data_IF_762800582780
#
_entry.id   IF_762800582780
#
_cell.length_a   1.000
_cell.length_b   1.000
_cell.length_c   1.000
_cell.angle_alpha   90.00
_cell.angle_beta   90.00
_cell.angle_gamma   90.00
#
_symmetry.space_group_name_H-M   'P 1'
#
loop_
_entity.id
_entity.type
_entity.pdbx_description
1 polymer ?
#
# COMPACT_ATOMS: atom_id res chain seq x y z
N UNK A 1 31.83 -14.26 -28.30
CA UNK A 1 30.97 -12.90 -28.31
C UNK A 1 31.86 -12.10 -27.57
N UNK A 2 32.79 -12.40 -26.63
CA UNK A 2 33.40 -11.43 -25.25
C UNK A 2 31.98 -11.08 -24.13
N UNK A 3 30.94 -11.37 -24.35
CA UNK A 3 29.81 -11.01 -23.51
C UNK A 3 29.66 -11.46 -22.25
N UNK A 4 29.33 -10.96 -21.23
CA UNK A 4 29.36 -11.48 -19.78
C UNK A 4 28.29 -12.78 -19.59
N UNK A 5 28.21 -13.75 -18.66
CA UNK A 5 27.32 -14.72 -18.21
C UNK A 5 26.30 -14.23 -18.46
N UNK A 6 26.56 -13.21 -17.70
CA UNK A 6 24.63 -12.04 -17.12
C UNK A 6 23.94 -11.72 -18.42
N UNK A 7 24.20 -10.93 -19.29
CA UNK A 7 23.57 -10.73 -20.38
C UNK A 7 23.46 -12.21 -21.42
N UNK A 8 23.83 -13.24 -21.44
CA UNK A 8 23.63 -14.61 -22.10
C UNK A 8 22.01 -14.97 -20.99
N UNK A 9 22.56 -15.37 -20.04
CA UNK A 9 21.38 -15.46 -18.99
C UNK A 9 20.21 -14.72 -18.82
N UNK A 10 20.03 -13.23 -18.95
CA UNK A 10 19.28 -12.52 -19.40
C UNK A 10 18.50 -12.88 -20.41
N UNK A 11 19.29 -12.74 -21.62
CA UNK A 11 18.80 -13.19 -22.85
C UNK A 11 17.84 -14.67 -22.84
N UNK A 12 18.52 -15.89 -22.59
CA UNK A 12 18.12 -17.01 -22.81
C UNK A 12 16.77 -16.69 -21.56
N UNK A 13 16.54 -15.98 -20.44
CA UNK A 13 15.53 -16.11 -20.04
C UNK A 13 14.06 -15.42 -20.61
N UNK A 14 14.98 -14.30 -21.28
CA UNK A 14 13.52 -13.46 -22.33
C UNK A 14 13.25 -14.25 -23.57
N UNK A 15 14.44 -15.14 -24.07
CA UNK A 15 13.70 -16.38 -25.04
C UNK A 15 12.96 -17.59 -24.64
N UNK A 16 13.14 -18.11 -23.15
CA UNK A 16 11.98 -18.81 -22.58
C UNK A 16 10.84 -18.18 -22.01
N UNK A 17 11.06 -16.99 -22.10
CA UNK A 17 9.79 -16.57 -21.16
C UNK A 17 8.12 -16.56 -22.15
N UNK A 18 8.43 -16.45 -23.62
CA UNK A 18 7.70 -16.62 -24.49
C UNK A 18 7.42 -18.24 -24.68
N UNK A 19 7.57 -18.96 -23.92
CA UNK A 19 7.47 -20.62 -24.30
C UNK A 19 6.25 -21.11 -23.46
N UNK A 20 5.82 -22.16 -23.99
CA UNK A 20 4.34 -23.11 -23.29
C UNK A 20 5.26 -23.53 -21.63
N UNK A 21 6.47 -23.88 -22.01
CA UNK A 21 7.40 -24.24 -20.78
C UNK A 21 7.81 -23.34 -19.85
N UNK A 22 7.42 -22.11 -19.91
CA UNK A 22 8.29 -20.88 -19.19
C UNK A 22 7.68 -21.56 -17.30
N UNK A 23 6.57 -22.18 -17.64
CA UNK A 23 6.23 -22.44 -15.95
C UNK A 23 6.96 -23.79 -14.87
N UNK A 24 7.07 -24.50 -16.29
CA UNK A 24 7.79 -25.55 -15.88
C UNK A 24 8.95 -25.16 -15.12
N UNK A 25 10.00 -24.22 -16.34
CA UNK A 25 11.09 -23.52 -15.99
C UNK A 25 11.14 -22.49 -14.95
N UNK A 26 10.15 -21.92 -14.58
CA UNK A 26 10.36 -21.74 -13.15
C UNK A 26 10.02 -22.47 -12.33
N UNK A 27 9.35 -23.05 -12.03
CA UNK A 27 9.55 -24.16 -10.71
C UNK A 27 10.70 -24.58 -10.94
N UNK A 28 11.12 -24.95 -12.04
CA UNK A 28 12.32 -25.60 -11.81
C UNK A 28 13.48 -24.63 -11.36
N UNK A 29 13.67 -23.52 -11.45
CA UNK A 29 14.64 -22.86 -11.58
C UNK A 29 14.53 -22.16 -9.67
N UNK A 30 12.90 -21.62 -9.38
CA UNK A 30 12.78 -21.03 -8.11
C UNK A 30 13.57 -21.87 -7.04
N UNK A 31 13.85 -23.42 -6.40
CA UNK A 31 14.12 -23.92 -6.07
C UNK A 31 16.24 -23.26 -5.67
N UNK A 32 16.49 -22.59 -6.75
CA UNK A 32 17.89 -22.78 -6.90
C UNK A 32 17.91 -21.35 -7.05
N UNK A 33 17.22 -20.27 -6.37
CA UNK A 33 17.30 -19.01 -6.65
C UNK A 33 17.76 -18.34 -5.26
N UNK A 34 17.54 -19.26 -4.14
CA UNK A 34 18.21 -18.96 -2.70
C UNK A 34 19.41 -18.99 -2.44
N UNK A 35 19.72 -20.11 -3.07
CA UNK A 35 21.19 -21.31 -2.71
C UNK A 35 22.32 -20.32 -3.83
N UNK A 36 21.34 -19.68 -5.22
CA UNK A 36 22.67 -18.62 -5.58
C UNK A 36 22.78 -17.72 -5.18
N UNK A 37 21.43 -17.12 -4.94
CA UNK A 37 21.82 -16.09 -4.00
C UNK A 37 22.75 -15.86 -2.58
N UNK A 38 22.46 -16.83 -2.28
CA UNK A 38 23.76 -16.94 -1.20
C UNK A 38 25.14 -17.30 -1.56
N UNK A 39 25.22 -17.86 -2.67
CA UNK A 39 26.95 -18.21 -3.46
C UNK A 39 27.51 -17.34 -3.41
N UNK A 40 26.29 -15.82 -4.37
CA UNK A 40 26.58 -14.57 -4.91
C UNK A 40 26.86 -13.85 -4.28
N UNK A 41 26.50 -13.39 -2.56
CA UNK A 41 26.52 -12.75 -1.56
C UNK A 41 27.70 -13.67 -0.87
N UNK A 42 27.98 -14.99 -0.60
CA UNK A 42 29.21 -14.63 -0.28
C UNK A 42 30.56 -14.63 -1.08
N UNK A 43 30.34 -15.12 -2.89
CA UNK A 43 31.58 -14.46 -3.05
C UNK A 43 32.18 -13.21 -3.60
N UNK A 44 30.49 -12.42 -3.56
CA UNK A 44 30.72 -11.10 -3.55
C UNK A 44 31.32 -10.40 -2.44
N UNK A 45 31.11 -10.68 -0.88
CA UNK A 45 31.43 -10.66 0.15
C UNK A 45 33.06 -10.72 0.39
N UNK A 46 33.50 -12.22 -0.11
CA UNK A 46 35.20 -12.58 -0.22
C UNK A 46 35.79 -11.22 -1.07
N UNK A 47 35.05 -11.16 -2.27
CA UNK A 47 35.52 -10.12 -3.09
C UNK A 47 36.16 -8.88 -2.39
N UNK A 48 35.12 -8.47 -1.41
CA UNK A 48 35.79 -7.29 -1.01
C UNK A 48 37.22 -7.38 0.35
N UNK A 49 37.82 -6.18 0.06
CA UNK A 49 39.37 -6.01 0.71
C UNK A 49 38.77 -5.13 1.90
N UNK A 50 39.22 -5.69 3.07
CA UNK A 50 39.00 -5.16 4.36
C UNK A 50 39.88 -4.02 4.64
N UNK A 51 41.00 -4.06 4.03
CA UNK A 51 41.80 -2.96 4.60
C UNK A 51 41.68 -2.12 3.92
N UNK A 52 41.30 -2.03 2.59
CA UNK A 52 40.87 -0.99 1.19
C UNK A 52 39.51 -0.26 2.48
N UNK A 53 38.94 -1.20 2.68
CA UNK A 53 37.47 -0.39 3.75
C UNK A 53 38.00 0.73 4.55
N UNK A 54 38.83 -0.39 5.53
CA UNK A 54 39.15 0.50 6.54
C UNK A 54 39.85 1.94 6.56
N UNK A 55 41.17 1.80 5.19
CA UNK A 55 42.10 2.58 5.19
C UNK A 55 40.97 3.93 4.49
N UNK A 56 40.39 3.70 3.53
CA UNK A 56 39.48 4.63 2.48
C UNK A 56 38.12 5.02 2.97
N UNK A 57 37.81 4.60 4.27
CA UNK A 57 36.19 4.39 4.71
C UNK A 57 35.63 5.95 4.62
N UNK A 58 36.28 6.90 4.90
CA UNK A 58 35.36 8.06 4.77
C UNK A 58 34.90 8.59 2.80
N UNK A 59 35.62 8.45 2.20
CA UNK A 59 35.64 8.42 0.94
C UNK A 59 34.60 7.10 0.22
N UNK A 60 34.53 5.94 0.79
CA UNK A 60 33.81 5.14 0.26
C UNK A 60 32.41 5.60 1.12
N UNK A 61 32.24 5.78 2.33
CA UNK A 61 30.74 6.63 2.49
C UNK A 61 30.25 7.79 1.70
N UNK A 62 31.02 8.57 1.61
CA UNK A 62 30.56 9.42 0.67
C UNK A 62 29.96 8.85 -0.52
N UNK A 63 30.43 7.95 -1.20
CA UNK A 63 30.65 7.76 -2.29
C UNK A 63 29.06 6.97 -2.89
N UNK A 64 29.60 6.39 -1.64
CA UNK A 64 28.28 5.45 -1.86
C UNK A 64 26.53 6.36 -1.47
N UNK A 65 26.80 7.22 -0.86
CA UNK A 65 25.94 8.36 -0.90
C UNK A 65 25.62 9.31 -1.57
N UNK A 66 26.49 10.10 -1.90
CA UNK A 66 26.57 9.98 -3.13
C UNK A 66 25.99 9.53 -4.38
N UNK A 67 26.23 8.20 -4.33
CA UNK A 67 26.06 7.38 -5.65
C UNK A 67 24.13 6.94 -5.54
N UNK A 68 23.64 6.88 -4.59
CA UNK A 68 22.15 6.16 -3.79
C UNK A 68 21.81 7.25 -4.30
N UNK A 69 21.84 8.48 -3.52
CA UNK A 69 21.41 9.81 -3.77
C UNK A 69 20.82 10.20 -5.39
N UNK A 70 21.97 10.39 -5.93
CA UNK A 70 22.18 10.76 -7.25
C UNK A 70 21.38 9.74 -8.14
N UNK A 71 21.17 8.38 -8.25
CA UNK A 71 20.37 7.85 -8.63
C UNK A 71 19.02 7.33 -7.87
N UNK A 72 18.74 7.21 -6.99
CA UNK A 72 17.45 8.29 -6.19
C UNK A 72 16.79 9.43 -7.03
N UNK A 73 17.65 10.41 -7.12
CA UNK A 73 17.40 12.02 -7.44
C UNK A 73 16.72 11.45 -9.21
N UNK A 74 17.77 10.91 -9.76
CA UNK A 74 17.45 10.59 -11.20
C UNK A 74 15.92 9.91 -11.67
N UNK A 75 15.90 8.56 -10.90
CA UNK A 75 14.50 8.17 -11.38
C UNK A 75 13.47 8.77 -10.27
N UNK A 76 13.61 9.48 -9.50
CA UNK A 76 12.25 10.58 -9.17
C UNK A 76 12.30 11.05 -10.04
N UNK A 77 13.32 12.04 -11.01
CA UNK A 77 12.60 12.79 -11.84
C UNK A 77 12.22 12.43 -13.13
N UNK A 78 12.45 11.04 -13.21
CA UNK A 78 11.89 10.32 -14.29
C UNK A 78 10.69 9.70 -14.02
N UNK A 79 10.09 9.79 -12.51
CA UNK A 79 8.95 8.87 -12.23
C UNK A 79 7.81 9.48 -13.25
N UNK A 80 7.45 10.86 -13.12
CA UNK A 80 6.56 11.47 -13.79
C UNK A 80 6.31 11.77 -15.14
N UNK A 81 7.54 11.03 -16.30
CA UNK A 81 7.66 10.66 -17.25
C UNK A 81 7.08 9.39 -17.71
N UNK A 82 6.87 8.65 -16.55
CA UNK A 82 5.86 6.93 -16.83
C UNK A 82 4.97 6.65 -16.34
N UNK A 83 4.11 8.39 -15.86
CA UNK A 83 2.88 8.58 -15.44
C UNK A 83 2.50 8.06 -13.62
N UNK A 84 3.93 7.93 -13.17
CA UNK A 84 4.01 7.50 -11.48
C UNK A 84 3.55 8.56 -11.15
N UNK A 85 3.02 8.33 -9.85
CA UNK A 85 2.66 9.61 -8.42
C UNK A 85 4.13 10.07 -7.99
N UNK A 86 4.18 11.40 -7.41
CA UNK A 86 5.65 11.60 -6.72
C UNK A 86 6.33 10.58 -5.80
N UNK A 87 4.72 9.52 -5.08
CA UNK A 87 5.05 9.15 -3.67
C UNK A 87 5.62 7.55 -4.52
N UNK A 88 5.11 6.91 -5.68
CA UNK A 88 5.15 5.88 -6.43
C UNK A 88 6.78 6.39 -6.83
N UNK A 89 6.91 6.88 -7.18
CA UNK A 89 7.95 8.03 -8.31
C UNK A 89 9.33 7.29 -6.85
N UNK A 90 9.01 8.17 -5.73
CA UNK A 90 9.65 7.98 -4.49
C UNK A 90 10.34 6.73 -3.97
N UNK A 91 9.18 5.80 -4.15
CA UNK A 91 9.26 4.16 -3.64
C UNK A 91 10.43 4.13 -4.26
N UNK A 92 10.13 4.02 -6.20
CA UNK A 92 10.64 2.85 -7.19
C UNK A 92 12.69 3.58 -6.88
N UNK A 93 12.14 4.71 -7.22
CA UNK A 93 13.53 5.59 -6.71
C UNK A 93 14.71 5.28 -5.87
N UNK A 94 13.89 5.08 -4.70
CA UNK A 94 14.83 4.80 -3.16
C UNK A 94 14.99 3.51 -3.42
N UNK A 95 14.09 2.51 -3.79
CA UNK A 95 14.34 1.14 -3.69
C UNK A 95 15.19 0.74 -4.79
N UNK A 96 15.40 0.73 -6.16
CA UNK A 96 16.21 0.69 -7.16
C UNK A 96 17.69 1.63 -7.12
N UNK A 97 17.86 2.55 -5.82
CA UNK A 97 19.02 2.95 -5.62
C UNK A 97 19.96 1.99 -5.80
N UNK A 98 20.43 1.33 -5.23
CA UNK A 98 21.18 0.12 -5.08
C UNK A 98 22.27 0.44 -5.97
N UNK A 99 23.47 -0.73 -5.95
CA UNK A 99 24.13 -0.98 -7.46
C UNK A 99 24.13 -2.20 -7.30
N UNK A 100 24.20 -2.81 -8.98
CA UNK A 100 23.41 -4.26 -9.83
C UNK A 100 24.89 -5.22 -9.89
N UNK A 101 24.56 -6.25 -9.55
CA UNK A 101 25.97 -7.30 -9.83
C UNK A 101 26.08 -7.35 -11.31
N UNK A 102 26.19 -6.39 -12.58
CA UNK A 102 26.09 -6.64 -13.67
C UNK A 102 27.79 -5.17 -13.76
N UNK A 103 27.59 -4.94 -12.68
CA UNK A 103 28.77 -3.73 -12.52
C UNK A 103 30.25 -4.66 -11.75
N UNK A 104 29.94 -5.59 -11.54
CA UNK A 104 31.16 -6.20 -11.23
C UNK A 104 31.87 -6.85 -12.33
N UNK A 105 31.05 -7.09 -13.61
CA UNK A 105 31.48 -7.58 -14.78
C UNK A 105 31.91 -6.50 -15.36
N UNK A 106 31.62 -5.34 -15.28
CA UNK A 106 32.10 -3.91 -16.15
C UNK A 106 33.40 -2.99 -15.41
N UNK A 107 33.37 -3.81 -14.33
CA UNK A 107 34.77 -2.87 -13.25
C UNK A 107 36.14 -4.46 -13.75
N UNK A 108 35.51 -5.15 -13.79
CA UNK A 108 36.64 -6.56 -14.37
C UNK A 108 37.09 -6.17 -15.76
N UNK A 109 35.71 -6.00 -16.18
CA UNK A 109 36.28 -5.77 -17.69
C UNK A 109 37.22 -4.36 -17.74
N UNK A 110 37.07 -3.51 -17.49
CA UNK A 110 37.64 -2.51 -17.23
C UNK A 110 39.10 -2.02 -16.68
N UNK A 111 39.22 -3.17 -15.33
CA UNK A 111 40.31 -3.66 -15.17
C UNK A 111 41.57 -4.25 -15.93
N UNK A 112 41.15 -5.23 -16.52
CA UNK A 112 41.65 -6.13 -17.56
C UNK A 112 41.96 -5.25 -18.77
N UNK A 113 41.41 -4.36 -19.48
CA UNK A 113 41.66 -3.36 -20.15
C UNK A 113 42.72 -2.11 -19.40
N UNK A 114 42.86 -1.90 -18.63
CA UNK A 114 43.93 -0.92 -17.49
C UNK A 114 43.35 0.28 -18.21
N UNK A 115 42.00 0.25 -18.24
CA UNK A 115 40.90 1.44 -18.23
C UNK A 115 40.68 2.20 -16.72
N UNK A 116 40.84 0.78 -15.38
CA UNK A 116 40.78 0.98 -14.27
C UNK A 116 41.67 1.02 -13.51
N UNK A 117 42.43 1.41 -12.48
CA UNK A 117 43.21 0.75 -11.55
C UNK A 117 42.98 -0.30 -10.72
N UNK A 118 43.57 -1.04 -10.21
CA UNK A 118 43.10 -2.09 -9.11
C UNK A 118 42.02 -1.20 -8.04
N UNK A 119 43.05 -0.69 -7.17
CA UNK A 119 42.34 0.03 -6.20
C UNK A 119 41.21 0.43 -6.45
N UNK A 120 40.95 1.61 -7.59
CA UNK A 120 39.61 1.93 -8.29
C UNK A 120 38.52 0.77 -8.34
N UNK A 121 38.86 -0.45 -8.76
CA UNK A 121 38.35 -1.32 -9.19
C UNK A 121 37.67 -1.94 -7.86
N UNK A 122 38.78 -1.73 -6.97
CA UNK A 122 38.44 -2.47 -5.27
C UNK A 122 37.38 -2.09 -4.57
N UNK A 123 37.38 -0.53 -4.34
CA UNK A 123 36.80 0.62 -4.09
C UNK A 123 35.46 0.66 -4.84
N UNK A 124 35.08 0.69 -5.86
CA UNK A 124 33.93 0.65 -6.64
C UNK A 124 33.28 -0.74 -6.17
N UNK A 125 33.44 -1.72 -6.50
CA UNK A 125 33.38 -3.48 -5.94
C UNK A 125 32.63 -3.44 -4.61
N UNK A 126 33.83 -2.53 -3.72
CA UNK A 126 33.30 -2.30 -2.45
C UNK A 126 31.95 -1.81 -2.00
N UNK A 127 31.97 -0.66 -3.15
CA UNK A 127 30.81 0.35 -2.70
C UNK A 127 29.38 -0.02 -3.10
N UNK A 128 29.31 -0.74 -4.30
CA UNK A 128 28.04 -2.17 -4.76
C UNK A 128 27.86 -2.52 -3.43
N UNK A 129 28.46 -3.70 -3.21
CA UNK A 129 28.03 -4.44 -2.22
C UNK A 129 27.58 -4.16 -1.12
N UNK A 130 27.97 -3.08 -0.51
CA UNK A 130 27.70 -2.50 0.26
C UNK A 130 26.41 -2.07 0.14
N UNK A 131 26.33 -1.16 -0.91
CA UNK A 131 24.53 -0.30 -1.26
C UNK A 131 23.76 -1.43 -1.37
N UNK A 132 24.25 -3.09 -2.20
CA UNK A 132 23.10 -4.09 -1.83
C UNK A 132 22.94 -4.23 -1.41
N UNK A 133 23.65 -4.95 0.13
CA UNK A 133 23.68 -5.08 1.61
C UNK A 133 22.47 -3.86 2.51
N UNK A 134 22.56 -2.45 2.12
CA UNK A 134 21.70 -1.43 2.18
C UNK A 134 20.32 -1.82 1.94
N UNK A 135 20.53 -1.86 0.84
CA UNK A 135 18.84 -2.17 0.25
C UNK A 135 17.91 -2.58 0.79
N UNK A 136 17.64 -3.42 1.85
CA UNK A 136 16.57 -3.54 2.29
C UNK A 136 16.19 -2.96 3.46
N UNK A 137 17.16 -1.80 3.94
CA UNK A 137 17.01 -0.21 5.13
C UNK A 137 16.50 0.91 4.12
N UNK A 138 16.83 0.86 2.82
CA UNK A 138 16.50 1.70 2.25
C UNK A 138 15.02 1.16 1.52
N UNK A 139 14.33 0.28 1.18
CA UNK A 139 13.35 -0.32 1.28
C UNK A 139 12.18 0.14 2.48
N UNK A 140 12.67 0.26 3.97
CA UNK A 140 11.64 0.57 4.80
C UNK A 140 11.64 2.34 4.86
N UNK A 141 12.79 2.98 4.43
CA UNK A 141 12.95 4.21 4.00
C UNK A 141 12.15 4.85 2.88
N UNK A 142 12.23 3.91 1.44
CA UNK A 142 11.45 4.14 0.76
C UNK A 142 9.53 3.83 0.99
N UNK A 143 9.70 3.29 1.66
CA UNK A 143 7.82 3.33 2.26
C UNK A 143 7.39 4.78 2.99
N UNK A 144 8.43 4.82 4.15
CA UNK A 144 8.61 5.94 4.74
C UNK A 144 8.18 7.38 4.07
N UNK A 145 9.27 7.22 3.04
CA UNK A 145 9.22 8.88 2.41
C UNK A 145 7.95 8.58 1.18
N UNK A 146 7.67 7.21 0.73
CA UNK A 146 6.15 7.67 -0.04
C UNK A 146 4.91 8.11 0.88
N UNK A 147 5.08 7.28 1.66
CA UNK A 147 3.42 7.78 2.71
C UNK A 147 3.59 9.08 3.39
N UNK A 148 4.93 9.59 3.22
CA UNK A 148 4.96 10.99 3.67
C UNK A 148 4.78 12.04 2.66
N UNK A 149 5.06 11.95 1.25
CA UNK A 149 4.81 12.48 0.37
C UNK A 149 2.89 12.17 -0.14
N UNK A 150 2.60 10.66 0.03
CA UNK A 150 0.89 10.95 -0.26
C UNK A 150 0.29 11.57 0.75
N UNK A 151 0.50 11.58 2.23
CA UNK A 151 0.02 12.66 2.97
C UNK A 151 0.16 14.03 2.39
N UNK A 152 1.25 14.60 2.10
CA UNK A 152 1.44 15.84 1.47
C UNK A 152 0.36 16.33 0.55
N UNK A 153 0.28 15.17 -0.47
CA UNK A 153 -0.71 15.04 -1.86
C UNK A 153 -1.71 15.33 -1.24
N UNK A 154 -2.76 14.91 -0.49
CA UNK A 154 -4.16 14.83 0.39
C UNK A 154 -3.62 15.87 1.13
N UNK A 155 -2.88 16.63 1.79
CA UNK A 155 -3.30 18.08 2.26
C UNK A 155 -2.96 19.29 0.95
N UNK A 156 -2.97 18.92 -0.43
CA UNK A 156 -2.94 19.62 -1.58
C UNK A 156 -4.26 20.48 -2.12
N UNK A 157 -5.29 19.30 -2.15
CA UNK A 157 -6.57 19.62 -2.49
C UNK A 157 -7.33 19.82 -1.70
N UNK A 158 -7.88 21.09 -1.27
CA UNK A 158 -9.04 21.52 -0.92
C UNK A 158 -10.04 21.01 -0.04
N UNK A 159 -9.38 19.40 0.26
CA UNK A 159 -10.59 18.46 1.57
C UNK A 159 -10.13 19.03 2.84
N UNK A 160 -10.80 18.66 4.28
CA UNK A 160 -10.68 19.27 5.02
C UNK A 160 -9.60 18.16 5.79
N UNK A 161 -8.10 18.46 5.97
CA UNK A 161 -7.39 17.66 6.74
C UNK A 161 -7.48 17.41 8.12
N UNK A 162 -7.98 16.01 7.48
CA UNK A 162 -8.19 15.17 8.97
C UNK A 162 -6.91 15.10 9.71
N UNK A 163 -6.97 16.18 11.01
CA UNK A 163 -6.32 16.03 11.87
C UNK A 163 -5.58 17.51 12.30
N UNK A 164 -6.25 18.19 11.81
CA UNK A 164 -5.61 19.53 12.48
C UNK A 164 -7.05 19.81 13.70
N UNK A 165 -7.27 19.95 15.07
CA UNK A 165 -8.22 20.78 15.84
C UNK A 165 -9.00 20.94 14.99
N UNK A 166 -10.09 21.14 14.98
CA UNK A 166 -10.80 22.14 14.25
C UNK A 166 -11.34 23.62 14.95
N UNK A 167 -10.64 24.38 14.39
CA UNK A 167 -10.63 25.74 15.27
C UNK A 167 -12.36 26.08 15.72
N UNK A 168 -12.39 26.94 17.31
CA UNK A 168 -13.62 26.89 17.45
C UNK A 168 -14.61 27.82 16.66
N UNK A 169 -14.36 28.95 15.21
CA UNK A 169 -14.52 29.54 14.87
C UNK A 169 -14.65 28.65 13.17
N UNK A 170 -14.34 27.62 12.69
CA UNK A 170 -14.45 26.52 11.62
C UNK A 170 -15.53 25.77 12.47
N UNK A 171 -16.02 25.72 13.09
CA UNK A 171 -16.56 24.52 14.78
C UNK A 171 -17.60 25.39 14.30
N UNK A 172 -17.77 26.43 14.54
CA UNK A 172 -19.20 27.23 14.27
C UNK A 172 -19.29 27.59 12.80
N UNK A 173 -19.11 28.31 11.75
CA UNK A 173 -18.86 27.87 10.63
C UNK A 173 -19.68 26.90 10.00
N UNK A 174 -18.95 25.13 10.69
CA UNK A 174 -19.54 24.18 10.12
C UNK A 174 -21.07 23.99 10.77
N UNK A 175 -21.71 24.59 12.16
CA UNK A 175 -22.32 24.36 12.45
C UNK A 175 -23.74 25.36 11.75
N UNK A 176 -23.62 26.57 11.67
CA UNK A 176 -24.39 27.34 10.37
C UNK A 176 -24.49 26.86 9.40
N UNK A 177 -23.59 26.13 8.66
CA UNK A 177 -23.89 25.30 7.56
C UNK A 177 -24.32 24.42 7.52
N UNK A 178 -24.82 23.33 8.63
CA UNK A 178 -25.80 22.51 8.75
C UNK A 178 -26.79 23.02 9.39
N UNK A 179 -27.15 23.75 10.23
CA UNK A 179 -28.53 24.43 10.64
C UNK A 179 -29.04 25.11 9.57
N UNK A 180 -30.11 25.11 8.63
CA UNK A 180 -30.41 25.13 7.93
C UNK A 180 -31.56 26.01 7.77
N UNK A 181 -32.69 25.70 8.76
CA UNK A 181 -33.49 26.56 9.60
C UNK A 181 -33.05 27.66 10.18
N UNK A 182 -31.72 27.68 10.77
CA UNK A 182 -31.51 28.80 11.93
C UNK A 182 -31.51 28.61 13.40
N UNK A 183 -32.17 27.43 13.48
CA UNK A 183 -33.05 27.24 14.89
C UNK A 183 -32.13 27.19 15.87
N UNK A 184 -30.63 27.25 15.72
CA UNK A 184 -29.62 26.93 16.64
C UNK A 184 -29.54 25.82 17.40
N UNK A 185 -29.80 24.50 17.00
CA UNK A 185 -29.60 23.36 16.95
C UNK A 185 -29.46 22.55 15.78
N UNK A 186 -28.85 21.42 15.36
CA UNK A 186 -28.94 20.43 14.42
C UNK A 186 -29.77 19.10 14.65
N UNK A 187 -30.83 19.12 13.82
CA UNK A 187 -31.32 18.10 13.48
C UNK A 187 -30.96 16.64 13.19
N UNK A 188 -31.23 15.67 13.55
CA UNK A 188 -31.22 14.14 12.62
C UNK A 188 -30.86 14.36 11.01
N UNK A 189 -32.28 15.07 10.50
CA UNK A 189 -32.79 15.02 9.22
C UNK A 189 -31.64 16.30 8.55
N UNK A 190 -31.35 17.41 9.29
CA UNK A 190 -30.39 18.30 8.54
C UNK A 190 -28.80 18.17 8.57
N UNK A 191 -28.51 17.16 9.71
CA UNK A 191 -27.57 16.49 9.51
C UNK A 191 -27.14 15.57 8.39
N UNK A 192 -27.76 14.48 8.32
CA UNK A 192 -28.59 13.82 7.45
C UNK A 192 -28.55 14.12 6.20
N UNK A 193 -29.29 15.09 5.88
CA UNK A 193 -29.57 15.36 4.24
C UNK A 193 -27.77 16.68 4.01
N UNK A 194 -27.07 16.99 5.02
CA UNK A 194 -26.05 17.40 4.68
C UNK A 194 -24.33 16.78 4.71
N UNK A 195 -24.59 15.38 5.44
CA UNK A 195 -23.85 14.80 5.13
C UNK A 195 -23.95 14.08 3.83
N UNK A 196 -25.21 13.65 3.40
CA UNK A 196 -25.27 13.10 1.84
C UNK A 196 -25.30 14.07 0.74
N UNK A 197 -25.42 15.44 0.72
CA UNK A 197 -24.61 16.34 0.00
C UNK A 197 -23.16 16.65 0.08
N UNK A 198 -22.32 16.34 0.78
CA UNK A 198 -21.42 16.37 1.25
C UNK A 198 -20.47 15.12 0.67
N UNK A 199 -21.18 14.08 -0.11
CA UNK A 199 -20.87 12.75 -0.68
C UNK A 199 -20.58 11.73 0.78
N UNK A 200 -20.75 11.96 1.78
CA UNK A 200 -20.50 10.84 3.21
C UNK A 200 -21.91 10.04 2.79
N UNK A 201 -21.52 8.93 2.59
CA UNK A 201 -22.42 7.36 1.92
C UNK A 201 -22.77 6.68 3.33
N UNK A 202 -21.84 6.65 3.97
CA UNK A 202 -21.57 5.46 5.23
C UNK A 202 -21.78 5.53 6.57
N UNK A 203 -21.84 6.65 7.50
CA UNK A 203 -22.06 7.17 8.60
C UNK A 203 -23.41 6.36 9.20
N UNK A 204 -23.17 5.18 10.11
CA UNK A 204 -24.72 5.32 10.46
C UNK A 204 -24.89 6.49 11.58
N UNK A 205 -25.78 7.15 10.68
CA UNK A 205 -25.69 8.74 11.16
C UNK A 205 -26.64 9.08 12.51
N UNK A 206 -27.28 8.02 13.25
CA UNK A 206 -28.03 7.48 13.96
C UNK A 206 -26.99 7.58 15.06
N UNK A 207 -25.81 7.15 15.14
CA UNK A 207 -25.19 6.69 15.63
C UNK A 207 -23.36 8.18 16.09
N UNK A 208 -23.74 8.59 15.39
CA UNK A 208 -22.77 9.81 14.93
C UNK A 208 -23.58 10.90 16.11
N UNK A 209 -24.86 10.91 15.44
CA UNK A 209 -26.47 12.33 16.32
C UNK A 209 -26.32 11.57 17.62
N UNK A 210 -26.06 10.22 17.90
CA UNK A 210 -26.38 9.79 19.39
C UNK A 210 -24.76 9.74 19.97
N UNK A 211 -23.47 10.14 19.77
CA UNK A 211 -22.31 10.53 19.64
C UNK A 211 -22.39 12.03 20.27
N UNK A 212 -23.00 12.71 20.00
CA UNK A 212 -23.19 14.16 19.76
C UNK A 212 -23.98 14.89 20.81
N UNK A 213 -25.05 14.29 20.35
CA UNK A 213 -26.51 14.60 21.29
C UNK A 213 -26.14 13.70 22.78
N UNK A 214 -25.19 14.45 23.94
CA UNK A 214 -24.96 13.66 24.97
C UNK A 214 -26.10 14.01 26.43
N UNK A 215 -27.27 14.99 25.62
CA UNK A 215 -28.31 14.92 26.39
C UNK A 215 -29.32 14.50 26.58
N UNK A 216 -29.49 13.90 25.54
CA UNK A 216 -30.13 12.72 24.77
C UNK A 216 -31.42 13.25 24.73
N UNK A 217 -31.68 14.70 23.64
CA UNK A 217 -32.86 15.61 23.76
C UNK A 217 -33.33 15.00 22.17
N UNK A 218 -32.72 15.03 21.09
CA UNK A 218 -32.90 14.70 20.40
C UNK A 218 -32.33 16.05 19.51
N UNK A 219 -31.77 16.74 19.91
CA UNK A 219 -31.52 17.96 18.86
C UNK A 219 -29.87 17.83 19.46
N UNK A 220 -28.53 18.60 18.78
CA UNK A 220 -27.23 18.78 18.63
C UNK A 220 -27.06 20.47 19.16
N UNK A 221 -26.99 20.70 20.18
CA UNK A 221 -26.47 22.26 20.72
C UNK A 221 -25.17 22.54 20.26
N UNK A 222 -25.18 23.71 20.10
CA UNK A 222 -23.63 24.34 19.30
C UNK A 222 -22.75 24.11 21.20
N UNK A 223 -23.44 23.60 22.24
CA UNK A 223 -21.72 23.59 23.11
C UNK A 223 -21.71 21.73 22.91
N UNK A 224 -22.84 21.10 22.41
CA UNK A 224 -22.22 19.61 22.53
C UNK A 224 -21.83 19.62 21.22
N UNK A 225 -22.00 19.76 20.26
CA UNK A 225 -20.95 20.33 18.47
C UNK A 225 -19.87 20.60 19.02
N UNK A 226 -19.27 21.56 19.38
CA UNK A 226 -17.82 21.94 20.34
C UNK A 226 -17.48 20.92 20.69
N UNK A 227 -18.23 20.57 22.07
CA UNK A 227 -16.98 19.11 23.00
C UNK A 227 -17.15 18.06 21.97
N UNK A 228 -18.07 18.01 21.23
CA UNK A 228 -17.76 16.74 20.39
C UNK A 228 -16.86 16.73 19.31
N UNK A 229 -16.81 17.78 18.87
CA UNK A 229 -15.02 17.97 18.38
C UNK A 229 -13.82 18.03 18.69
N UNK A 230 -13.95 18.49 20.26
CA UNK A 230 -13.14 18.32 21.14
C UNK A 230 -12.65 17.62 21.41
N UNK A 231 -13.65 16.27 21.64
CA UNK A 231 -13.34 14.75 22.11
C UNK A 231 -12.89 14.17 20.42
N UNK A 232 -12.88 14.51 19.37
CA UNK A 232 -12.56 14.02 18.02
C UNK A 232 -13.46 13.18 17.06
N UNK A 233 -15.17 13.48 17.82
CA UNK A 233 -15.68 12.16 17.34
C UNK A 233 -16.18 12.93 16.44
N UNK A 234 -16.07 13.79 15.44
CA UNK A 234 -16.44 13.61 14.17
C UNK A 234 -14.94 13.38 13.09
N UNK A 235 -13.82 12.95 13.81
CA UNK A 235 -12.99 12.31 12.73
C UNK A 235 -13.46 10.62 13.17
N UNK A 236 -13.97 10.66 14.36
CA UNK A 236 -13.89 9.44 14.45
C UNK A 236 -15.41 8.79 13.70
N UNK A 237 -16.58 9.51 13.53
CA UNK A 237 -17.87 9.37 12.34
C UNK A 237 -17.30 9.05 11.01
N UNK A 238 -16.08 9.91 10.93
CA UNK A 238 -16.24 10.00 9.40
C UNK A 238 -15.13 8.71 8.95
N UNK A 239 -14.39 8.61 10.12
CA UNK A 239 -13.44 7.64 9.81
C UNK A 239 -13.83 5.99 10.05
N UNK A 240 -14.99 6.04 10.23
CA UNK A 240 -16.44 4.03 10.11
C UNK A 240 -15.89 4.02 8.74
N UNK A 241 -15.67 4.63 7.86
CA UNK A 241 -16.35 4.01 6.01
C UNK A 241 -14.96 2.89 6.05
N UNK A 242 -15.39 1.51 5.66
CA UNK A 242 -14.27 0.63 5.27
C UNK A 242 -13.48 1.22 4.08
N UNK A 243 -12.18 1.08 3.97
CA UNK A 243 -10.88 1.56 3.12
C UNK A 243 -11.17 2.01 2.24
N UNK A 244 -9.97 2.65 1.84
CA UNK A 244 -9.61 3.40 0.27
C UNK A 244 -9.85 2.42 -0.49
N UNK A 245 -10.17 2.83 -1.73
CA UNK A 245 -9.64 2.10 -2.49
C UNK A 245 -10.59 2.51 -3.90
N UNK A 246 -9.83 3.59 -4.58
CA UNK A 246 -10.86 4.51 -6.08
C UNK A 246 -10.29 3.13 -7.44
N UNK A 247 -11.79 2.91 -7.53
CA UNK A 247 -11.52 2.47 -9.09
C UNK A 247 -12.33 1.02 -9.20
N UNK A 248 -13.59 0.77 -8.53
CA UNK A 248 -14.12 -0.54 -8.79
C UNK A 248 -15.47 -0.33 -8.86
N UNK A 249 -16.28 1.03 -8.44
CA UNK A 249 -17.69 1.04 -7.78
C UNK A 249 -18.82 1.07 -8.65
N UNK A 250 -18.87 0.53 -9.83
CA UNK A 250 -19.95 0.50 -10.67
C UNK A 250 -20.55 -0.83 -10.75
N UNK A 251 -19.97 -1.56 -10.32
CA UNK A 251 -20.10 -3.38 -10.68
C UNK A 251 -21.46 -3.95 -9.66
N UNK A 252 -20.89 -3.07 -8.34
CA UNK A 252 -21.65 -3.69 -6.88
C UNK A 252 -23.47 -3.28 -6.34
N UNK A 253 -23.62 -2.43 -7.52
CA UNK A 253 -25.18 -2.40 -7.62
C UNK A 253 -26.07 -3.28 -8.03
N UNK A 254 -25.97 -3.61 -9.15
CA UNK A 254 -26.46 -4.52 -10.13
C UNK A 254 -26.60 -6.41 -8.93
N UNK A 255 -25.57 -6.62 -8.53
CA UNK A 255 -25.21 -7.65 -7.19
C UNK A 255 -26.02 -7.37 -6.32
N UNK A 256 -25.86 -6.27 -5.78
CA UNK A 256 -26.60 -6.74 -4.26
C UNK A 256 -28.07 -7.05 -4.49
N UNK A 257 -29.33 -6.52 -5.16
CA UNK A 257 -30.12 -6.62 -5.31
C UNK A 257 -30.70 -8.10 -5.85
N UNK A 258 -29.91 -9.06 -6.08
CA UNK A 258 -30.03 -10.09 -6.39
C UNK A 258 -29.61 -11.21 -5.39
N UNK A 259 -29.14 -10.82 -4.25
CA UNK A 259 -29.24 -11.48 -2.68
C UNK A 259 -30.55 -11.80 -1.76
N UNK A 260 -30.49 -12.99 -1.35
CA UNK A 260 -31.65 -13.53 -0.40
C UNK A 260 -31.12 -12.85 0.74
N UNK A 261 -32.38 -12.78 1.34
CA UNK A 261 -32.27 -12.15 2.86
C UNK A 261 -31.70 -12.86 4.15
N UNK A 262 -31.77 -13.73 4.01
CA UNK A 262 -31.41 -15.00 4.73
C UNK A 262 -30.68 -16.03 4.17
N UNK A 263 -28.78 -15.23 3.61
CA UNK A 263 -28.17 -15.77 3.33
C UNK A 263 -26.99 -15.89 4.25
N UNK A 264 -26.21 -16.91 3.92
CA UNK A 264 -24.79 -16.82 4.65
C UNK A 264 -23.59 -16.26 4.05
N UNK A 265 -22.62 -16.11 4.06
CA UNK A 265 -21.82 -15.15 3.47
C UNK A 265 -20.71 -15.85 4.03
N UNK A 266 -19.71 -16.57 3.14
CA UNK A 266 -18.34 -16.91 3.78
C UNK A 266 -17.10 -16.12 3.11
N UNK A 267 -16.39 -15.53 4.26
CA UNK A 267 -15.62 -14.62 3.31
C UNK A 267 -13.89 -15.93 3.17
N UNK A 268 -13.54 -16.14 1.95
CA UNK A 268 -12.14 -16.51 2.05
C UNK A 268 -12.81 -18.01 1.96
N UNK A 269 -11.67 -18.62 0.32
CA UNK A 269 -11.98 -20.07 -0.15
C UNK A 269 -10.96 -20.56 0.33
N UNK A 270 -9.62 -20.52 1.34
CA UNK A 270 -9.13 -21.45 2.32
C UNK A 270 -9.57 -22.91 2.54
N UNK A 271 -8.69 -23.91 3.06
CA UNK A 271 -8.87 -25.33 3.00
C UNK A 271 -9.91 -25.26 4.45
N UNK A 272 -10.58 -24.34 5.28
CA UNK A 272 -11.44 -23.92 6.32
C UNK A 272 -12.44 -23.85 5.42
N UNK A 273 -12.60 -22.36 4.95
CA UNK A 273 -13.85 -22.04 3.99
C UNK A 273 -14.22 -23.39 3.43
N UNK A 274 -13.68 -23.81 2.69
CA UNK A 274 -14.20 -25.45 2.08
C UNK A 274 -14.99 -26.13 2.98
N UNK A 275 -14.31 -26.25 4.30
CA UNK A 275 -14.45 -27.77 5.31
C UNK A 275 -16.11 -26.88 6.00
N UNK A 276 -15.84 -25.73 5.94
CA UNK A 276 -17.10 -24.61 6.75
C UNK A 276 -18.42 -25.09 5.43
N UNK A 277 -17.94 -24.82 4.56
CA UNK A 277 -19.59 -24.47 3.47
C UNK A 277 -20.00 -26.20 3.43
N UNK A 278 -18.80 -27.16 3.19
CA UNK A 278 -19.53 -28.82 3.65
C UNK A 278 -20.33 -29.16 4.64
N UNK A 279 -19.49 -28.42 5.92
CA UNK A 279 -20.54 -28.84 7.10
C UNK A 279 -21.85 -27.82 6.93
N UNK A 280 -21.96 -26.53 6.47
CA UNK A 280 -23.30 -25.93 6.72
C UNK A 280 -24.17 -26.38 4.90
N UNK A 281 -23.81 -27.29 3.95
CA UNK A 281 -24.40 -28.25 3.58
C UNK A 281 -24.93 -29.56 3.79
N UNK A 282 -24.29 -29.73 4.30
CA UNK A 282 -24.55 -31.16 5.22
C UNK A 282 -25.71 -31.01 6.34
N UNK A 283 -26.37 -29.87 6.92
CA UNK A 283 -27.14 -29.20 8.06
C UNK A 283 -28.14 -28.59 7.17
N UNK A 284 -28.32 -28.85 5.86
CA UNK A 284 -29.21 -28.11 5.27
C UNK A 284 -29.39 -26.76 4.96
N UNK A 285 -28.53 -25.77 5.18
CA UNK A 285 -28.52 -24.65 5.29
C UNK A 285 -28.48 -24.21 3.68
N UNK A 286 -27.92 -25.13 3.14
CA UNK A 286 -27.32 -24.60 1.26
C UNK A 286 -28.59 -25.18 0.63
N UNK A 287 -29.51 -25.52 1.17
CA UNK A 287 -30.23 -26.67 -0.38
C UNK A 287 -30.92 -25.49 -0.84
N UNK A 288 -31.78 -24.10 -0.51
CA UNK A 288 -32.97 -23.22 -1.27
C UNK A 288 -31.67 -21.86 -1.59
N UNK A 289 -30.52 -21.75 -1.99
CA UNK A 289 -29.57 -20.14 -2.12
C UNK A 289 -28.87 -19.75 -1.07
N UNK A 290 -29.08 -20.54 0.12
CA UNK A 290 -28.72 -19.31 1.53
C UNK A 290 -27.84 -19.63 1.88
N UNK A 291 -26.45 -20.02 0.50
CA UNK A 291 -25.05 -19.93 0.77
C UNK A 291 -24.18 -19.38 -0.37
N UNK A 292 -23.98 -17.77 0.08
CA UNK A 292 -23.07 -17.45 -0.88
C UNK A 292 -21.36 -17.69 -0.76
N UNK A 293 -20.47 -18.09 -1.26
CA UNK A 293 -19.21 -18.53 -0.90
C UNK A 293 -18.76 -17.64 -1.82
N UNK A 294 -18.42 -15.90 -1.35
CA UNK A 294 -17.41 -14.95 -2.50
C UNK A 294 -16.87 -14.28 -1.76
N UNK A 295 -15.55 -14.62 -2.70
CA UNK A 295 -14.20 -13.82 -2.64
C UNK A 295 -13.59 -13.01 -1.55
N UNK A 296 -11.99 -12.48 -2.02
CA UNK A 296 -11.90 -11.94 -1.13
C UNK A 296 -11.57 -10.29 -1.38
N UNK A 297 -12.80 -9.87 -2.09
CA UNK A 297 -12.87 -8.32 -2.34
C UNK A 297 -14.62 -7.95 -1.55
N UNK A 298 -13.74 -7.22 -0.72
CA UNK A 298 -14.49 -6.20 0.55
C UNK A 298 -15.92 -5.67 0.08
N UNK A 299 -16.01 -5.34 -1.21
CA UNK A 299 -17.40 -5.10 -1.43
C UNK A 299 -18.01 -5.59 -1.94
N UNK A 300 -18.05 -6.67 -2.02
CA UNK A 300 -19.02 -8.09 -2.54
C UNK A 300 -19.41 -8.22 -1.31
N UNK A 301 -18.34 -8.47 0.06
CA UNK A 301 -18.74 -8.84 1.14
C UNK A 301 -19.57 -7.73 2.04
N UNK A 302 -19.64 -6.26 1.62
CA UNK A 302 -20.42 -5.39 2.07
C UNK A 302 -21.70 -5.48 1.68
N UNK A 303 -21.85 -5.65 0.25
CA UNK A 303 -23.22 -5.71 -0.63
C UNK A 303 -23.97 -7.19 0.10
N UNK A 304 -23.35 -8.11 0.05
CA UNK A 304 -24.27 -9.03 0.86
C UNK A 304 -24.63 -8.82 2.41
N UNK A 305 -23.77 -8.69 3.17
CA UNK A 305 -23.76 -7.69 4.71
C UNK A 305 -25.35 -7.14 4.29
N UNK A 306 -24.99 -5.97 3.95
CA UNK A 306 -26.36 -5.00 3.16
C UNK A 306 -27.62 -5.31 2.79
N UNK A 307 -27.96 -6.72 1.92
CA UNK A 307 -28.93 -7.74 2.01
C UNK A 307 -29.63 -8.27 3.23
N UNK A 308 -28.87 -7.90 4.22
CA UNK A 308 -29.32 -9.03 5.17
C UNK A 308 -28.69 -10.33 5.74
N UNK A 309 -27.62 -10.77 5.19
CA UNK A 309 -27.08 -12.01 5.12
C UNK A 309 -26.12 -11.61 6.70
N UNK A 310 -25.73 -13.27 7.21
CA UNK A 310 -24.79 -13.63 8.09
C UNK A 310 -23.65 -13.38 7.85
N UNK A 311 -22.71 -12.62 7.69
CA UNK A 311 -21.45 -13.11 7.34
C UNK A 311 -20.56 -13.37 8.24
N UNK A 312 -19.74 -14.80 7.57
CA UNK A 312 -18.95 -16.04 8.67
C UNK A 312 -17.60 -15.32 8.42
N UNK A 313 -16.58 -14.91 9.21
CA UNK A 313 -15.32 -14.44 8.31
C UNK A 313 -14.32 -15.73 8.92
N UNK A 314 -13.73 -16.40 8.09
CA UNK A 314 -12.62 -17.14 8.29
C UNK A 314 -11.72 -16.31 8.30
N UNK A 315 -10.70 -17.04 9.23
CA UNK A 315 -9.23 -16.42 9.94
C UNK A 315 -8.27 -16.06 8.17
N UNK A 316 -8.47 -14.40 8.63
CA UNK A 316 -7.35 -13.92 7.04
C UNK A 316 -7.14 -12.61 7.91
#
# INVERSE_FOLDING_TARGET
LGLSASPGAFAAGVLLAGNRYRAQIQADVRPFEGILLGIFFLTAGASLDPQVVMKDLPTLVVGILVFIVAKAAVLFAAGPAVGNTPAQAARVGITLAGGGEFSFVVFKLAQDLGVLPYELSNLLTASVVISMSLTPLLGELADFAGTYLESREECGEGELCGGSAITPAEARALFNDIDVDGSGSIDVDELRDKLVARGVRFANVAEVFKAFDANGDGEISLEEWKAGIERGLLAQALAVGPGSGKDEETTSLEIAETIAPDAVVICGFTEFGREMYGVLESAGIAKDGGVVAVDLNPSRVAAGILSGATAVYGDG
#
